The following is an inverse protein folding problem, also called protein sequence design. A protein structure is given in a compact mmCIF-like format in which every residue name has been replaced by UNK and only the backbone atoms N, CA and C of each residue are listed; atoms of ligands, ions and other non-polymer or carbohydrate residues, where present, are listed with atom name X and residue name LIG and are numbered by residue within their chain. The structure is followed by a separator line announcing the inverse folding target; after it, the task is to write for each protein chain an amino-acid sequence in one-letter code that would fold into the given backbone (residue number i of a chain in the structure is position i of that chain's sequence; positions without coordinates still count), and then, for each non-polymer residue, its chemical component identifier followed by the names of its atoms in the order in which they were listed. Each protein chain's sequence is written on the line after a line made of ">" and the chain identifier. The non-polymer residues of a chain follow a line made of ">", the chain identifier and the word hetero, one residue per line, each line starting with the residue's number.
data_IF_960509541162
#
_entry.id   IF_960509541162
#
_cell.length_a   1.000
_cell.length_b   1.000
_cell.length_c   1.000
_cell.angle_alpha   90.00
_cell.angle_beta   90.00
_cell.angle_gamma   90.00
#
_symmetry.space_group_name_H-M   'P 1'
#
loop_
_entity.id
_entity.type
_entity.pdbx_description
1 polymer ?
#
# COMPACT_ATOMS: atom_id res chain seq x y z
N UNK A 1 44.30 -16.17 -44.21
CA UNK A 1 43.50 -15.26 -43.74
C UNK A 1 42.94 -15.88 -41.93
N UNK A 2 43.62 -15.04 -41.15
CA UNK A 2 44.30 -14.70 -39.92
C UNK A 2 42.24 -14.49 -38.87
N UNK A 3 41.68 -15.95 -38.52
CA UNK A 3 41.01 -15.59 -37.51
C UNK A 3 41.27 -14.95 -36.10
N UNK A 4 40.90 -13.78 -36.44
CA UNK A 4 40.53 -13.00 -34.96
C UNK A 4 39.76 -13.73 -33.77
N UNK A 5 40.01 -14.04 -32.96
CA UNK A 5 39.24 -14.98 -31.52
C UNK A 5 38.88 -13.78 -30.79
N UNK A 6 37.56 -13.13 -31.66
CA UNK A 6 36.63 -12.35 -30.72
C UNK A 6 35.90 -12.51 -29.24
N UNK A 7 36.81 -12.48 -28.51
CA UNK A 7 36.17 -13.12 -26.87
C UNK A 7 34.32 -12.24 -26.94
N UNK A 8 33.26 -12.80 -26.93
CA UNK A 8 32.23 -12.14 -26.94
C UNK A 8 32.06 -11.78 -25.54
N UNK A 9 31.47 -10.44 -25.26
CA UNK A 9 31.08 -9.73 -24.03
C UNK A 9 29.84 -10.24 -23.66
N UNK A 10 29.38 -11.63 -24.01
CA UNK A 10 27.52 -12.06 -23.88
C UNK A 10 27.92 -13.41 -23.93
N UNK A 11 28.84 -13.88 -23.64
CA UNK A 11 29.69 -15.61 -23.91
C UNK A 11 28.66 -16.30 -23.07
N UNK A 12 28.24 -17.45 -23.31
CA UNK A 12 27.24 -18.18 -22.41
C UNK A 12 28.37 -18.74 -21.37
N UNK A 13 29.65 -18.79 -21.72
CA UNK A 13 30.75 -19.24 -20.49
C UNK A 13 31.04 -17.59 -19.51
N UNK A 14 31.11 -16.17 -19.99
CA UNK A 14 30.90 -15.26 -19.06
C UNK A 14 29.42 -14.31 -18.50
N UNK A 15 28.73 -14.86 -18.80
CA UNK A 15 27.26 -14.25 -18.49
C UNK A 15 26.87 -14.17 -17.32
N UNK A 16 27.29 -13.08 -16.93
CA UNK A 16 27.41 -12.93 -15.18
C UNK A 16 25.54 -13.22 -14.90
N UNK A 17 25.19 -13.61 -13.65
CA UNK A 17 23.70 -13.62 -13.54
C UNK A 17 23.56 -11.88 -13.92
N UNK A 18 22.26 -11.68 -14.61
CA UNK A 18 21.44 -10.90 -15.19
C UNK A 18 20.18 -10.42 -13.98
N UNK A 19 19.76 -10.90 -12.94
CA UNK A 19 19.41 -10.66 -11.85
C UNK A 19 20.52 -10.75 -10.50
N UNK A 20 20.51 -9.73 -10.04
CA UNK A 20 21.49 -9.22 -8.67
C UNK A 20 20.06 -10.04 -7.22
N UNK A 21 20.81 -10.87 -6.35
CA UNK A 21 19.56 -10.95 -5.16
C UNK A 21 19.57 -9.72 -4.64
N UNK A 22 18.45 -9.33 -4.08
CA UNK A 22 18.23 -7.95 -3.34
C UNK A 22 18.68 -8.40 -2.08
N UNK A 23 19.26 -7.07 -1.92
CA UNK A 23 20.06 -6.71 -0.49
C UNK A 23 18.83 -6.35 0.26
N UNK A 24 18.87 -6.72 1.74
CA UNK A 24 17.98 -5.97 2.31
C UNK A 24 18.61 -4.63 3.11
N UNK A 25 17.11 -3.63 2.76
CA UNK A 25 17.42 -2.35 3.09
C UNK A 25 16.94 -2.04 4.30
N UNK A 26 17.69 -1.44 5.63
CA UNK A 26 17.22 -0.96 6.17
C UNK A 26 17.11 0.67 6.64
N UNK A 27 16.29 1.34 6.32
CA UNK A 27 16.03 3.01 6.06
C UNK A 27 16.38 3.32 7.81
N UNK A 28 16.93 4.67 7.08
CA UNK A 28 17.16 5.58 8.35
C UNK A 28 15.71 6.16 8.90
N UNK A 29 15.64 6.23 10.42
CA UNK A 29 14.66 7.45 10.94
C UNK A 29 14.76 8.48 10.12
N UNK A 30 14.25 9.16 9.32
CA UNK A 30 14.06 10.87 9.06
C UNK A 30 13.23 11.08 9.50
N UNK A 31 13.54 12.43 10.05
CA UNK A 31 13.08 13.71 11.10
C UNK A 31 13.17 15.19 10.45
N UNK A 32 11.65 15.85 10.30
CA UNK A 32 11.26 17.08 9.98
C UNK A 32 10.21 17.13 9.44
N UNK A 33 9.76 18.88 9.15
CA UNK A 33 8.34 19.38 8.81
C UNK A 33 7.50 18.10 7.95
N UNK A 34 8.33 17.78 6.14
CA UNK A 34 7.94 16.75 5.72
C UNK A 34 7.71 15.63 6.25
N UNK A 35 8.42 14.81 7.36
CA UNK A 35 7.78 13.86 7.83
C UNK A 35 6.79 13.46 8.83
N UNK A 36 6.88 15.20 9.47
CA UNK A 36 5.35 15.05 10.42
C UNK A 36 3.93 15.15 9.25
N UNK A 37 4.33 16.10 7.92
CA UNK A 37 2.88 16.23 7.03
C UNK A 37 2.86 14.75 6.51
N UNK A 38 3.51 13.76 6.35
CA UNK A 38 3.76 12.46 5.64
C UNK A 38 3.16 11.11 6.65
N UNK A 39 3.19 11.84 8.24
CA UNK A 39 2.30 11.14 9.24
C UNK A 39 0.77 11.62 9.51
N UNK A 40 0.48 13.12 9.86
CA UNK A 40 -0.65 13.17 8.82
C UNK A 40 -1.26 12.90 7.47
N UNK A 41 -1.05 12.59 6.50
CA UNK A 41 -1.69 12.18 5.44
C UNK A 41 -1.95 10.79 5.84
N UNK A 42 -0.62 10.07 6.22
CA UNK A 42 -1.17 8.57 6.81
C UNK A 42 -2.52 8.68 7.67
N UNK A 43 -2.57 9.02 8.68
CA UNK A 43 -3.58 8.81 9.34
C UNK A 43 -4.70 9.35 9.20
N UNK A 44 -4.77 10.21 8.38
CA UNK A 44 -5.99 10.42 7.33
C UNK A 44 -6.21 9.79 6.61
N UNK A 45 -5.92 9.28 5.88
CA UNK A 45 -5.80 7.84 4.92
C UNK A 45 -6.56 6.52 5.54
N UNK A 46 -5.62 6.12 6.00
CA UNK A 46 -5.51 5.03 7.23
C UNK A 46 -7.28 5.26 8.18
N UNK A 47 -7.01 6.69 8.40
CA UNK A 47 -8.36 6.92 9.40
C UNK A 47 -9.60 6.91 8.39
N UNK A 48 -9.56 7.16 7.00
CA UNK A 48 -10.69 7.39 6.49
C UNK A 48 -10.89 5.91 5.82
N UNK A 49 -10.05 5.08 5.55
CA UNK A 49 -9.74 3.65 4.95
C UNK A 49 -10.91 2.63 6.40
N UNK A 50 -10.68 3.13 7.69
CA UNK A 50 -10.52 2.11 8.32
C UNK A 50 -12.02 2.73 9.13
N UNK A 51 -12.31 4.05 9.13
CA UNK A 51 -13.34 4.23 9.65
C UNK A 51 -14.91 4.36 9.41
N UNK A 52 -14.61 4.62 8.04
CA UNK A 52 -15.59 5.34 7.08
C UNK A 52 -16.81 3.90 6.69
N UNK A 53 -16.21 3.19 7.11
CA UNK A 53 -17.07 1.86 7.06
C UNK A 53 -18.17 1.23 7.95
N UNK A 54 -17.88 2.44 9.09
CA UNK A 54 -18.45 1.98 10.43
C UNK A 54 -19.21 3.26 11.21
N UNK A 55 -19.47 4.47 9.93
CA UNK A 55 -20.49 5.46 10.31
C UNK A 55 -21.43 5.18 9.87
N UNK A 56 -22.55 5.36 11.12
CA UNK A 56 -23.71 5.14 10.64
C UNK A 56 -23.95 6.41 10.10
N UNK A 57 -25.42 6.41 9.11
CA UNK A 57 -25.91 7.16 8.24
C UNK A 57 -27.16 6.49 8.09
N UNK A 58 -28.32 7.72 8.73
CA UNK A 58 -29.79 7.39 8.77
C UNK A 58 -30.25 7.61 7.11
N UNK A 59 -30.65 6.96 6.28
CA UNK A 59 -31.14 7.56 5.18
C UNK A 59 -32.91 7.15 4.75
N UNK A 60 -33.48 5.98 6.18
CA UNK A 60 -35.16 6.02 6.32
C UNK A 60 -34.92 4.52 6.57
N UNK A 61 -36.37 4.21 6.72
CA UNK A 61 -36.67 2.73 7.32
C UNK A 61 -36.66 1.57 6.07
N UNK A 62 -36.15 1.75 5.13
CA UNK A 62 -35.67 0.60 3.90
C UNK A 62 -34.47 0.72 3.42
N UNK A 63 -33.67 1.48 3.44
CA UNK A 63 -32.22 1.67 3.54
C UNK A 63 -31.06 1.17 4.26
N UNK A 64 -30.05 0.70 4.20
CA UNK A 64 -28.73 0.22 5.33
C UNK A 64 -28.59 1.58 5.66
N UNK A 65 -28.37 0.96 7.22
CA UNK A 65 -27.77 2.50 7.80
C UNK A 65 -26.22 2.68 7.75
N UNK A 66 -25.35 1.97 6.62
CA UNK A 66 -24.11 2.67 6.90
C UNK A 66 -23.52 3.47 5.82
N UNK A 67 -22.73 4.76 6.13
CA UNK A 67 -22.45 5.77 5.40
C UNK A 67 -21.85 5.05 4.24
N UNK A 68 -21.02 4.72 3.82
CA UNK A 68 -20.39 4.23 2.73
C UNK A 68 -20.38 2.81 2.34
N UNK A 69 -21.38 2.15 1.14
CA UNK A 69 -21.69 0.72 1.60
C UNK A 69 -22.07 0.45 -0.06
N UNK A 70 -21.28 -0.54 -0.62
CA UNK A 70 -21.29 -1.19 -2.16
C UNK A 70 -22.25 -2.55 -2.05
N UNK A 71 -23.50 -2.37 -2.14
CA UNK A 71 -24.29 -3.15 -1.75
C UNK A 71 -24.53 -3.92 -3.16
N UNK A 72 -23.50 -5.05 -3.30
CA UNK A 72 -23.73 -6.21 -4.75
C UNK A 72 -25.03 -6.75 -4.91
N UNK A 73 -25.90 -6.93 -4.06
CA UNK A 73 -27.57 -7.63 -3.75
C UNK A 73 -28.16 -6.69 -4.55
N UNK A 74 -28.45 -5.65 -4.32
CA UNK A 74 -29.52 -4.64 -4.99
C UNK A 74 -28.83 -3.57 -6.35
N UNK A 75 -27.42 -4.01 -6.15
CA UNK A 75 -26.56 -3.42 -7.45
C UNK A 75 -26.60 -1.63 -7.23
N UNK A 76 -26.29 -1.25 -5.55
CA UNK A 76 -26.68 0.52 -5.64
C UNK A 76 -25.32 0.35 -4.59
N UNK A 77 -24.70 1.75 -5.11
CA UNK A 77 -23.38 2.50 -4.25
C UNK A 77 -24.32 3.90 -3.27
N UNK A 78 -23.91 3.39 -2.02
CA UNK A 78 -24.24 4.62 -1.34
C UNK A 78 -23.17 5.47 -0.41
N UNK A 79 -23.58 6.16 -0.94
CA UNK A 79 -22.22 7.17 -0.65
C UNK A 79 -22.55 8.58 0.53
N UNK A 80 -22.79 8.65 1.90
CA UNK A 80 -23.99 9.34 2.50
C UNK A 80 -25.28 9.60 1.69
N UNK A 81 -25.93 10.52 1.65
CA UNK A 81 -27.27 10.58 1.17
C UNK A 81 -26.97 10.53 -0.47
N UNK A 82 -26.39 10.18 -1.17
CA UNK A 82 -25.97 10.06 -2.52
C UNK A 82 -26.27 8.39 -2.79
N UNK A 83 -27.24 8.26 -3.44
CA UNK A 83 -27.51 6.56 -3.86
C UNK A 83 -27.06 6.39 -5.62
N UNK A 84 -26.08 6.25 -6.03
CA UNK A 84 -25.85 6.21 -6.93
C UNK A 84 -26.42 4.83 -7.76
N UNK A 85 -27.12 4.68 -8.78
CA UNK A 85 -27.53 3.47 -9.81
C UNK A 85 -26.35 2.87 -10.49
N UNK A 86 -26.62 1.68 -11.18
CA UNK A 86 -25.76 1.29 -12.16
C UNK A 86 -25.73 2.09 -13.42
N UNK A 87 -26.61 2.87 -13.78
CA UNK A 87 -27.20 3.74 -15.09
C UNK A 87 -26.68 4.58 -14.70
N UNK A 88 -26.07 5.22 -13.47
CA UNK A 88 -25.40 6.73 -13.06
C UNK A 88 -24.26 6.67 -12.77
N UNK A 89 -23.60 5.35 -13.06
CA UNK A 89 -22.35 5.04 -12.49
C UNK A 89 -21.35 5.84 -13.66
N UNK A 90 -22.10 7.06 -14.31
CA UNK A 90 -21.34 8.06 -15.49
C UNK A 90 -20.53 8.77 -14.54
N UNK A 91 -20.91 9.04 -12.76
CA UNK A 91 -20.64 9.73 -12.01
C UNK A 91 -19.43 9.81 -11.81
N UNK A 92 -19.01 8.37 -11.26
CA UNK A 92 -18.48 7.85 -10.55
C UNK A 92 -17.21 7.59 -11.64
N UNK A 93 -17.24 7.50 -12.89
CA UNK A 93 -16.44 7.13 -14.01
C UNK A 93 -16.06 9.37 -14.45
N UNK A 94 -16.60 9.81 -14.21
CA UNK A 94 -16.11 11.06 -14.23
C UNK A 94 -15.70 11.76 -13.38
N UNK A 95 -15.63 11.45 -12.23
CA UNK A 95 -14.78 11.03 -10.13
C UNK A 95 -13.31 11.03 -11.05
N UNK A 96 -13.21 9.84 -11.67
CA UNK A 96 -12.26 9.00 -11.73
C UNK A 96 -11.16 9.69 -12.88
N UNK A 97 -11.93 10.49 -13.84
CA UNK A 97 -11.06 10.87 -14.84
C UNK A 97 -10.89 12.42 -14.40
N UNK A 98 -11.48 12.68 -13.19
CA UNK A 98 -10.79 14.56 -12.98
C UNK A 98 -9.92 14.02 -11.44
N UNK A 99 -9.63 12.67 -11.19
CA UNK A 99 -8.91 12.49 -9.99
C UNK A 99 -7.61 12.16 -10.73
N UNK A 100 -7.86 10.89 -12.26
CA UNK A 100 -6.85 11.24 -13.32
C UNK A 100 -5.72 12.97 -13.11
N UNK A 101 -6.91 13.46 -13.86
CA UNK A 101 -6.43 14.50 -14.49
C UNK A 101 -5.75 15.63 -13.19
N UNK A 102 -6.51 15.41 -11.95
CA UNK A 102 -5.89 16.01 -10.59
C UNK A 102 -4.51 15.36 -10.44
N UNK A 103 -4.35 14.03 -10.84
CA UNK A 103 -3.07 13.15 -10.48
C UNK A 103 -2.08 13.71 -11.37
N UNK A 104 -2.41 14.00 -12.66
CA UNK A 104 -1.08 14.55 -13.71
C UNK A 104 -0.73 15.45 -13.37
N UNK A 105 -1.71 16.62 -13.01
CA UNK A 105 -1.86 18.06 -12.50
C UNK A 105 -0.59 18.22 -11.07
N UNK A 106 -0.98 17.63 -10.35
CA UNK A 106 -0.01 17.75 -9.08
C UNK A 106 1.40 16.72 -9.49
N UNK A 107 1.78 15.87 -10.53
CA UNK A 107 2.73 15.03 -10.81
C UNK A 107 3.57 16.14 -11.58
N UNK A 108 2.91 16.98 -12.46
CA UNK A 108 3.87 18.03 -13.29
C UNK A 108 4.10 18.69 -12.93
N UNK A 109 3.62 19.31 -11.29
CA UNK A 109 3.94 20.63 -10.56
C UNK A 109 4.95 20.36 -9.68
N UNK A 110 4.18 19.27 -8.52
CA UNK A 110 5.19 18.69 -7.62
C UNK A 110 6.03 17.57 -7.24
N UNK A 111 5.76 16.58 -8.78
CA UNK A 111 6.84 15.83 -9.19
C UNK A 111 5.95 14.47 -8.23
N UNK A 112 7.10 14.31 -6.84
CA UNK A 112 6.73 12.53 -6.54
C UNK A 112 5.56 12.52 -5.47
N UNK A 113 4.79 13.58 -5.34
CA UNK A 113 4.35 13.70 -4.48
C UNK A 113 3.14 12.70 -4.45
N UNK A 114 2.45 12.29 -4.55
CA UNK A 114 1.18 10.89 -4.90
C UNK A 114 2.00 9.96 -4.33
N UNK A 115 2.85 9.41 -5.11
CA UNK A 115 3.95 8.17 -4.28
C UNK A 115 4.79 8.08 -3.16
N UNK A 116 4.95 9.45 -3.11
CA UNK A 116 6.04 9.80 -1.70
C UNK A 116 4.78 9.93 -0.33
N UNK A 117 3.32 10.48 -0.68
CA UNK A 117 2.12 10.46 0.51
C UNK A 117 0.68 9.75 0.63
N UNK A 118 0.53 9.30 -0.44
CA UNK A 118 -0.75 9.15 -0.51
C UNK A 118 -0.74 7.69 -1.05
N UNK A 119 0.00 7.54 -1.95
CA UNK A 119 -0.05 5.53 -2.53
C UNK A 119 -0.04 4.58 -1.42
N UNK A 120 -1.01 3.65 -1.82
CA UNK A 120 -1.49 2.82 -0.82
C UNK A 120 -0.08 1.84 -0.32
N UNK A 121 1.01 1.94 -1.54
CA UNK A 121 1.98 0.75 -1.11
C UNK A 121 2.87 1.80 -0.10
N UNK A 122 2.87 3.06 -0.24
CA UNK A 122 3.78 4.08 0.06
C UNK A 122 3.16 4.08 1.62
N UNK A 123 2.21 3.95 2.01
CA UNK A 123 1.03 4.34 3.38
C UNK A 123 1.34 2.84 4.08
N UNK A 124 1.07 1.82 3.78
CA UNK A 124 1.30 0.54 4.36
C UNK A 124 2.93 -0.28 4.69
N UNK A 125 3.77 0.53 3.51
CA UNK A 125 5.01 0.33 3.53
C UNK A 125 5.61 0.90 5.45
N UNK A 126 5.49 2.24 5.32
CA UNK A 126 5.27 3.32 5.93
C UNK A 126 4.87 2.69 7.67
N UNK A 127 3.81 2.43 7.87
CA UNK A 127 2.99 1.78 8.86
C UNK A 127 3.75 0.50 9.20
N UNK A 128 4.47 -0.44 8.44
CA UNK A 128 5.00 -1.83 8.58
C UNK A 128 6.89 -1.47 9.06
N UNK A 129 7.75 -0.30 8.69
CA UNK A 129 8.56 0.15 8.91
C UNK A 129 8.52 0.88 10.64
N UNK A 130 7.38 1.30 10.77
CA UNK A 130 6.77 1.85 11.99
C UNK A 130 7.08 1.18 13.42
N UNK A 131 6.36 -0.12 13.02
CA UNK A 131 5.92 -1.29 13.69
C UNK A 131 7.31 -1.83 13.96
N UNK A 132 7.92 -2.12 12.82
CA UNK A 132 9.40 -2.56 12.84
C UNK A 132 10.43 -1.83 13.68
N UNK A 133 10.61 -0.74 13.79
CA UNK A 133 11.53 0.07 14.21
C UNK A 133 10.75 -0.19 15.92
N UNK A 134 9.56 0.06 16.15
CA UNK A 134 8.80 -0.35 17.39
C UNK A 134 9.73 -1.26 18.08
N UNK A 135 9.51 -2.63 17.56
CA UNK A 135 10.11 -3.83 18.17
C UNK A 135 11.02 -3.92 17.63
N UNK A 136 12.17 -3.79 17.01
CA UNK A 136 13.46 -4.00 16.29
C UNK A 136 14.68 -3.04 16.83
N UNK A 137 14.03 -1.50 17.08
CA UNK A 137 14.75 -0.64 16.99
C UNK A 137 15.23 0.53 16.12
N UNK A 138 16.18 1.14 16.17
CA UNK A 138 16.91 1.38 15.20
C UNK A 138 17.49 1.04 14.06
N UNK A 139 18.03 1.49 12.99
CA UNK A 139 18.81 0.87 11.91
C UNK A 139 19.72 0.24 12.39
N UNK A 140 21.01 0.53 12.96
CA UNK A 140 21.87 -0.22 13.56
C UNK A 140 21.66 -1.05 14.57
N UNK A 141 20.61 -0.80 15.36
CA UNK A 141 20.32 -2.41 16.55
C UNK A 141 20.10 -3.41 15.14
N UNK A 142 18.55 -3.03 14.36
CA UNK A 142 18.25 -4.16 13.55
C UNK A 142 19.79 -4.83 12.59
N UNK A 143 20.13 -3.74 11.32
CA UNK A 143 21.45 -5.13 10.87
C UNK A 143 22.09 -5.43 11.89
N UNK A 144 22.69 -5.07 13.51
CA UNK A 144 23.30 -6.29 14.43
C UNK A 144 22.31 -7.15 14.72
N UNK A 145 20.24 -7.11 14.46
CA UNK A 145 19.59 -8.32 15.28
C UNK A 145 20.16 -9.26 14.16
N UNK A 146 20.09 -8.36 12.67
CA UNK A 146 20.45 -9.72 11.51
C UNK A 146 21.21 -10.30 11.35
N UNK A 147 22.65 -9.91 11.56
CA UNK A 147 23.96 -10.78 11.65
C UNK A 147 24.10 -11.56 12.66
N UNK A 148 23.70 -11.17 13.76
CA UNK A 148 23.64 -11.82 15.11
C UNK A 148 23.15 -13.46 14.69
N UNK A 149 23.47 -14.65 15.71
CA UNK A 149 23.00 -15.48 16.08
C UNK A 149 21.78 -15.66 16.08
N UNK A 150 20.90 -17.02 15.94
CA UNK A 150 19.25 -17.32 16.44
C UNK A 150 19.04 -17.32 18.09
N UNK A 151 19.41 -16.40 18.53
CA UNK A 151 18.92 -15.79 19.92
C UNK A 151 17.41 -16.43 20.32
N UNK A 152 16.93 -16.47 21.58
CA UNK A 152 15.69 -16.51 21.96
C UNK A 152 15.36 -15.42 21.84
N UNK A 153 15.67 -14.47 22.40
CA UNK A 153 15.68 -13.12 22.28
C UNK A 153 14.96 -12.15 20.52
N UNK A 154 15.92 -12.97 19.82
CA UNK A 154 15.65 -12.76 18.23
C UNK A 154 14.38 -13.39 17.69
N UNK A 155 14.49 -14.18 17.79
CA UNK A 155 12.75 -15.31 18.00
C UNK A 155 11.73 -14.33 17.74
N UNK A 156 11.98 -14.15 19.30
CA UNK A 156 10.55 -13.36 20.45
C UNK A 156 10.38 -11.92 19.23
N UNK A 157 11.73 -11.04 19.22
CA UNK A 157 11.15 -9.77 18.73
C UNK A 157 10.85 -9.98 16.88
N UNK A 158 11.09 -11.03 16.11
CA UNK A 158 10.46 -11.20 14.91
C UNK A 158 9.09 -11.93 14.91
N UNK A 159 8.72 -12.70 15.76
CA UNK A 159 7.93 -13.22 15.81
C UNK A 159 6.67 -12.41 16.26
N UNK A 160 7.01 -11.57 17.38
CA UNK A 160 6.42 -10.08 17.65
C UNK A 160 6.12 -9.87 16.28
N UNK A 161 6.42 -8.96 15.69
CA UNK A 161 6.61 -8.01 14.16
C UNK A 161 5.89 -8.40 13.15
N UNK A 162 5.80 -10.17 12.70
CA UNK A 162 5.19 -10.63 11.92
C UNK A 162 3.51 -11.10 12.37
N UNK A 163 3.48 -11.31 13.46
CA UNK A 163 2.42 -11.15 14.29
C UNK A 163 1.66 -10.05 14.43
N UNK A 164 2.10 -8.79 14.84
CA UNK A 164 1.79 -7.33 14.57
C UNK A 164 1.58 -6.85 12.98
N UNK A 165 2.35 -7.57 11.60
CA UNK A 165 2.22 -7.58 10.72
C UNK A 165 0.84 -8.00 9.83
N UNK A 166 0.96 -9.11 10.60
CA UNK A 166 -0.43 -10.29 10.16
C UNK A 166 -1.99 -9.50 10.85
N UNK A 167 -1.90 -8.94 11.78
CA UNK A 167 -3.22 -8.10 12.46
C UNK A 167 -3.41 -7.31 11.39
N UNK A 168 -2.54 -6.01 11.42
CA UNK A 168 -2.89 -5.15 10.60
C UNK A 168 -3.34 -5.41 9.09
N UNK A 169 -2.66 -6.72 8.42
CA UNK A 169 -3.00 -7.50 7.37
C UNK A 169 -4.21 -7.66 7.38
N UNK A 170 -4.78 -8.34 8.12
CA UNK A 170 -5.97 -9.15 8.73
C UNK A 170 -7.27 -7.76 8.78
N UNK A 171 -6.54 -6.81 9.58
CA UNK A 171 -7.93 -5.82 9.61
C UNK A 171 -7.94 -5.22 8.76
N UNK A 172 -6.79 -4.90 7.51
CA UNK A 172 -6.87 -4.12 6.14
C UNK A 172 -7.95 -4.60 5.51
N UNK A 173 -7.70 -6.32 5.41
CA UNK A 173 -8.43 -7.24 4.48
C UNK A 173 -9.76 -7.43 4.73
N UNK A 174 -10.58 -7.03 6.26
CA UNK A 174 -11.36 -6.76 6.91
C UNK A 174 -12.26 -5.77 6.52
N UNK A 175 -11.27 -4.65 6.87
CA UNK A 175 -11.97 -3.19 6.18
C UNK A 175 -12.60 -3.11 5.26
N UNK A 176 -11.54 -3.84 4.10
CA UNK A 176 -12.20 -3.60 2.66
C UNK A 176 -13.96 -4.07 2.92
N UNK A 177 -13.67 -5.61 2.91
CA UNK A 177 -15.25 -6.31 3.21
C UNK A 177 -16.27 -5.06 3.82
N UNK A 178 -15.51 -4.78 5.11
CA UNK A 178 -16.71 -3.83 5.74
C UNK A 178 -17.85 -2.80 4.42
N UNK A 179 -17.07 -2.86 3.29
CA UNK A 179 -17.35 -1.92 2.40
C UNK A 179 -18.63 -2.45 1.25
N UNK A 180 -18.69 -3.45 1.30
CA UNK A 180 -19.66 -4.73 0.81
C UNK A 180 -21.06 -5.28 1.61
N UNK A 181 -20.53 -5.47 2.79
CA UNK A 181 -21.74 -6.09 3.49
C UNK A 181 -21.61 -4.49 5.34
N UNK A 182 -22.60 -4.69 5.38
CA UNK A 182 -23.17 -4.25 6.86
C UNK A 182 -21.81 -4.21 8.11
N UNK A 183 -21.13 -3.66 8.15
CA UNK A 183 -19.70 -3.46 9.73
C UNK A 183 -20.24 -4.40 10.63
N UNK A 184 -21.10 -3.73 11.70
CA UNK A 184 -21.00 -4.54 12.67
C UNK A 184 -21.44 -6.37 12.54
N UNK A 185 -22.45 -6.23 11.73
CA UNK A 185 -23.07 -7.72 11.22
C UNK A 185 -21.65 -8.56 10.96
N UNK A 186 -21.24 -7.99 9.34
CA UNK A 186 -20.21 -8.83 9.63
C UNK A 186 -19.05 -8.92 10.03
N UNK A 187 -18.72 -8.42 10.49
CA UNK A 187 -18.12 -8.07 12.28
C UNK A 187 -18.55 -9.60 13.14
N UNK A 188 -19.63 -9.17 13.38
CA UNK A 188 -19.79 -10.68 14.52
C UNK A 188 -19.84 -11.80 13.68
N UNK A 189 -20.03 -11.80 12.30
CA UNK A 189 -20.48 -13.59 11.11
C UNK A 189 -19.08 -13.86 11.13
N UNK A 190 -17.95 -12.60 10.89
CA UNK A 190 -16.80 -13.35 11.10
C UNK A 190 -15.65 -13.64 12.30
N UNK A 191 -16.59 -13.31 13.54
CA UNK A 191 -16.46 -14.08 14.80
C UNK A 191 -16.79 -15.84 15.11
N UNK A 192 -17.89 -15.37 14.99
CA UNK A 192 -18.55 -16.63 15.10
C UNK A 192 -18.84 -17.67 14.21
N UNK A 193 -17.89 -17.77 13.04
CA UNK A 193 -17.75 -18.54 11.87
C UNK A 193 -18.61 -18.81 10.94
N UNK A 194 -19.80 -17.81 11.01
CA UNK A 194 -21.18 -17.94 10.44
C UNK A 194 -21.14 -16.93 9.19
N UNK A 195 -19.94 -16.37 8.59
CA UNK A 195 -19.94 -15.68 7.44
C UNK A 195 -19.67 -16.10 6.18
N UNK A 196 -19.38 -15.69 5.22
CA UNK A 196 -20.06 -16.49 3.07
C UNK A 196 -18.46 -16.93 3.35
N UNK A 197 -17.90 -17.98 2.53
CA UNK A 197 -16.93 -18.30 2.90
C UNK A 197 -15.80 -17.19 1.73
N UNK A 198 -16.56 -16.72 0.95
CA UNK A 198 -15.83 -15.68 0.19
C UNK A 198 -15.69 -14.47 0.93
N UNK A 199 -15.86 -14.12 2.16
CA UNK A 199 -15.77 -13.10 3.14
C UNK A 199 -14.35 -13.75 3.50
N UNK A 200 -14.27 -15.26 4.09
CA UNK A 200 -12.81 -15.20 4.39
C UNK A 200 -11.98 -15.60 3.74
N UNK A 201 -11.88 -15.55 2.23
CA UNK A 201 -11.01 -15.89 1.06
C UNK A 201 -10.55 -14.74 0.88
N UNK A 202 -11.33 -13.30 0.75
CA UNK A 202 -11.52 -12.38 0.46
C UNK A 202 -10.17 -11.58 1.73
N UNK A 203 -10.53 -11.67 2.83
CA UNK A 203 -9.96 -11.21 3.80
C UNK A 203 -8.45 -12.11 4.06
N UNK A 204 -8.48 -13.41 3.95
CA UNK A 204 -7.07 -14.13 3.80
C UNK A 204 -5.97 -13.67 2.75
N UNK A 205 -6.84 -13.83 1.14
CA UNK A 205 -6.08 -12.79 0.00
C UNK A 205 -5.62 -11.70 0.30
N UNK A 206 -6.57 -10.71 0.53
CA UNK A 206 -6.02 -9.52 1.03
C UNK A 206 -4.96 -9.00 2.20
N UNK A 207 -5.13 -10.57 3.13
CA UNK A 207 -3.33 -10.19 4.28
C UNK A 207 -2.80 -10.45 3.54
N UNK A 208 -2.54 -11.31 2.91
CA UNK A 208 -1.80 -11.99 2.45
C UNK A 208 -0.59 -11.12 1.43
N UNK A 209 -1.78 -10.64 0.44
CA UNK A 209 -0.85 -9.62 -0.47
C UNK A 209 -0.36 -8.65 0.42
N UNK A 210 -1.51 -7.89 1.59
CA UNK A 210 -1.05 -7.02 2.18
C UNK A 210 0.46 -6.97 3.01
N UNK A 211 0.98 -8.14 3.51
CA UNK A 211 1.88 -8.75 4.15
C UNK A 211 2.84 -9.23 3.29
N UNK A 212 2.57 -9.26 2.53
CA UNK A 212 3.57 -10.00 1.19
C UNK A 212 4.34 -8.63 0.68
N UNK A 213 3.67 -7.79 0.19
CA UNK A 213 3.81 -6.39 -0.62
C UNK A 213 3.81 -5.29 0.41
N UNK A 214 3.70 -4.87 1.49
CA UNK A 214 3.78 -3.96 2.30
C UNK A 214 5.29 -4.34 3.00
N UNK A 215 5.23 -5.66 3.80
CA UNK A 215 6.12 -6.46 4.47
C UNK A 215 6.83 -6.64 4.17
N UNK A 216 7.28 -7.73 3.46
CA UNK A 216 8.36 -8.67 2.68
C UNK A 216 9.23 -7.71 1.33
N UNK A 217 8.17 -7.29 0.27
CA UNK A 217 8.47 -7.00 -1.03
C UNK A 217 9.20 -5.58 -0.78
N UNK A 218 8.08 -4.51 -0.27
CA UNK A 218 8.34 -2.90 -0.14
C UNK A 218 8.56 -2.76 -1.57
N UNK A 219 10.41 -2.32 -1.23
CA UNK A 219 10.56 -1.44 -2.34
C UNK A 219 10.35 -2.34 -3.77
N UNK A 220 10.19 -3.27 -4.12
CA UNK A 220 9.89 -4.43 -5.06
C UNK A 220 9.04 -4.04 -5.95
N UNK A 221 8.04 -3.17 -5.17
CA UNK A 221 6.44 -3.41 -5.85
C UNK A 221 6.58 -1.97 -6.39
N UNK A 222 7.62 -1.26 -5.93
CA UNK A 222 7.48 -0.08 -6.82
C UNK A 222 8.57 -0.17 -7.87
N UNK A 223 9.45 -0.93 -7.84
CA UNK A 223 10.34 -0.93 -9.14
C UNK A 223 10.03 -2.12 -9.87
N UNK A 224 9.20 -2.90 -9.61
CA UNK A 224 8.88 -4.38 -11.00
C UNK A 224 7.36 -4.12 -11.16
N UNK A 225 6.77 -4.18 -10.35
CA UNK A 225 5.61 -4.21 -10.24
C UNK A 225 4.67 -2.92 -10.59
N UNK A 226 4.72 -1.76 -10.11
CA UNK A 226 4.01 -0.62 -10.35
C UNK A 226 4.85 0.15 -11.58
N UNK A 227 3.20 0.28 -12.10
CA UNK A 227 3.93 0.50 -13.87
C UNK A 227 3.74 2.54 -13.25
N UNK A 228 2.72 2.78 -12.38
CA UNK A 228 3.31 4.48 -12.09
C UNK A 228 4.53 4.97 -12.09
N UNK A 229 5.62 4.52 -11.49
CA UNK A 229 7.16 5.26 -11.88
C UNK A 229 7.39 5.85 -12.87
N UNK A 230 6.78 4.55 -13.92
CA UNK A 230 7.31 4.68 -15.36
C UNK A 230 6.48 5.89 -15.91
N UNK A 231 5.41 5.78 -15.56
CA UNK A 231 4.23 6.82 -15.99
C UNK A 231 4.58 8.51 -15.52
N UNK A 232 4.98 8.53 -14.77
CA UNK A 232 5.53 9.45 -13.65
C UNK A 232 6.55 9.90 -14.25
N UNK A 233 7.37 9.36 -14.90
CA UNK A 233 9.17 9.54 -15.32
C UNK A 233 8.63 10.56 -16.53
N UNK A 234 7.44 10.12 -17.86
CA UNK A 234 7.18 11.03 -18.84
C UNK A 234 6.29 11.98 -18.13
N UNK A 235 5.84 11.98 -17.49
CA UNK A 235 4.78 13.59 -16.87
C UNK A 235 5.64 14.59 -16.12
N UNK A 236 6.99 14.39 -15.69
CA UNK A 236 7.85 15.40 -15.31
C UNK A 236 8.46 16.58 -16.33
N UNK A 237 8.32 17.73 -15.93
CA UNK A 237 9.41 18.98 -16.72
C UNK A 237 10.40 19.42 -16.29
N UNK A 238 11.06 20.13 -16.67
CA UNK A 238 11.97 21.07 -16.61
C UNK A 238 11.71 22.05 -15.35
N UNK A 239 10.51 21.95 -15.09
CA UNK A 239 9.76 23.09 -14.06
C UNK A 239 9.38 22.19 -12.99
N UNK A 240 9.10 21.04 -12.88
CA UNK A 240 8.29 19.98 -12.17
C UNK A 240 9.55 19.73 -10.47
N UNK A 241 9.12 20.20 -9.13
CA UNK A 241 9.69 19.82 -8.15
C UNK A 241 10.31 18.63 -8.11
N UNK A 242 11.42 17.86 -8.77
CA UNK A 242 12.08 17.09 -7.76
C UNK A 242 13.23 16.86 -7.24
N UNK A 243 13.26 15.96 -6.44
CA UNK A 243 14.32 16.06 -5.34
C UNK A 243 15.73 15.58 -6.24
N UNK A 244 16.88 16.65 -6.26
CA UNK A 244 18.33 16.02 -7.20
C UNK A 244 19.08 16.61 -6.05
N UNK A 245 20.22 16.00 -6.18
CA UNK A 245 21.51 16.28 -5.14
C UNK A 245 22.61 17.77 -5.30
N UNK A 246 21.75 18.12 -6.99
CA UNK A 246 22.61 19.14 -7.53
C UNK A 246 21.30 20.15 -7.55
N UNK A 247 21.86 21.20 -7.19
CA UNK A 247 20.72 22.73 -6.95
C UNK A 247 20.69 23.07 -8.42
N UNK A 248 21.14 22.32 -10.06
CA UNK A 248 20.87 22.96 -10.93
C UNK A 248 20.20 22.48 -11.87
N UNK A 249 19.72 20.94 -11.34
CA UNK A 249 19.02 20.01 -12.13
C UNK A 249 18.03 19.57 -11.87
#
# INVERSE_FOLDING_TARGET
>A
MTRLETETVNSAKTRKPLYAARQKIFPKRASGNFRRFKWLVMTITLGIYYLAAWLPWARGPFAPDQAVLLDLANRRFYFFFIEIWPQEFFYVAGLLVMAGVGLFLITSTVGRAWCGYACPQTVWVDLFLVVERAIEGDRNARMKLDAGPWTARKLMLRVSKHTIWLVIGAATGGAWIFYFADAPTLLGELFTGTAAPVAYITVAVLTATTYTFGGLMREQVCTYMCPWPRIQAAMLDENSLTVTYNDWR
#
